data_IF_612823586104
#
_entry.id   IF_612823586104
#
_cell.length_a   1.000
_cell.length_b   1.000
_cell.length_c   1.000
_cell.angle_alpha   90.00
_cell.angle_beta   90.00
_cell.angle_gamma   90.00
#
_symmetry.space_group_name_H-M   'P 1'
#
loop_
_entity.id
_entity.type
_entity.pdbx_description
1 polymer ?
#
# COMPACT_ATOMS: atom_id res chain seq x y z
N UNK A 1 16.50 -19.24 -10.42
CA UNK A 1 16.06 -17.81 -9.91
C UNK A 1 17.13 -18.00 -8.01
N UNK A 2 17.69 -16.90 -8.11
CA UNK A 2 18.24 -16.86 -7.13
C UNK A 2 17.25 -16.61 -5.42
N UNK A 3 17.07 -17.38 -4.63
CA UNK A 3 16.42 -17.39 -3.34
C UNK A 3 16.96 -16.15 -2.58
N UNK A 4 15.86 -15.05 -2.06
CA UNK A 4 16.16 -13.79 -1.45
C UNK A 4 17.27 -14.44 -0.01
N UNK A 5 18.45 -13.40 0.39
CA UNK A 5 19.19 -14.22 1.25
C UNK A 5 18.25 -14.29 3.00
N UNK A 6 17.35 -13.00 3.00
CA UNK A 6 16.78 -13.11 4.43
C UNK A 6 15.69 -14.50 3.89
N UNK A 7 14.69 -15.17 3.13
CA UNK A 7 14.16 -16.17 2.85
C UNK A 7 15.51 -17.37 3.00
N UNK A 8 16.90 -17.33 2.93
CA UNK A 8 17.47 -18.39 3.13
C UNK A 8 17.74 -18.37 4.97
N UNK A 9 17.59 -17.47 5.10
CA UNK A 9 18.18 -17.18 7.10
C UNK A 9 16.69 -17.92 7.48
N UNK A 10 15.39 -17.88 6.90
CA UNK A 10 14.28 -18.12 7.31
C UNK A 10 13.97 -19.74 7.50
N UNK A 11 14.35 -20.02 6.45
CA UNK A 11 14.81 -21.53 5.92
C UNK A 11 15.64 -22.21 6.51
N UNK A 12 16.56 -21.68 7.15
CA UNK A 12 17.80 -22.21 7.86
C UNK A 12 17.20 -22.69 9.16
N UNK A 13 16.51 -20.99 9.56
CA UNK A 13 16.01 -20.99 11.17
C UNK A 13 14.69 -22.54 11.12
N UNK A 14 13.72 -22.50 9.95
CA UNK A 14 12.85 -23.17 9.95
C UNK A 14 13.12 -25.00 10.22
N UNK A 15 14.24 -25.03 9.45
CA UNK A 15 15.01 -26.26 9.74
C UNK A 15 15.90 -26.57 10.82
N UNK A 16 16.44 -25.52 11.10
CA UNK A 16 17.48 -26.06 12.71
C UNK A 16 16.42 -26.03 13.59
N UNK A 17 15.48 -25.28 13.89
CA UNK A 17 14.76 -25.35 15.06
C UNK A 17 13.80 -26.63 14.80
N UNK A 18 13.30 -26.98 13.69
CA UNK A 18 12.46 -28.01 13.15
C UNK A 18 10.82 -27.18 13.29
N UNK A 19 10.70 -25.75 13.06
CA UNK A 19 9.79 -24.94 13.34
C UNK A 19 8.97 -25.31 12.01
N UNK A 20 7.10 -25.20 12.35
CA UNK A 20 6.85 -25.23 11.35
C UNK A 20 6.43 -23.57 10.50
N UNK A 21 6.58 -22.65 10.99
CA UNK A 21 7.04 -21.10 10.43
C UNK A 21 8.15 -20.74 11.15
N UNK A 22 8.60 -19.54 10.18
CA UNK A 22 9.00 -18.65 10.50
C UNK A 22 9.14 -17.35 9.92
N UNK A 23 9.68 -16.41 10.47
CA UNK A 23 9.61 -14.85 10.42
C UNK A 23 10.27 -13.61 11.10
N UNK A 24 10.51 -12.36 10.63
CA UNK A 24 10.98 -11.63 10.81
C UNK A 24 10.21 -10.53 10.91
N UNK A 25 9.13 -9.99 12.38
CA UNK A 25 8.55 -9.32 12.45
C UNK A 25 9.72 -7.65 12.46
N UNK A 26 9.02 -6.65 11.76
CA UNK A 26 9.91 -5.35 12.36
C UNK A 26 9.69 -4.07 13.31
N UNK A 27 9.82 -3.30 13.90
CA UNK A 27 9.22 -2.61 15.02
C UNK A 27 8.11 -2.24 14.77
N UNK A 28 7.07 -2.81 16.29
CA UNK A 28 6.24 -2.14 15.93
C UNK A 28 5.19 -3.27 14.96
N UNK A 29 5.54 -4.53 14.40
CA UNK A 29 4.12 -5.25 14.26
C UNK A 29 4.11 -6.44 15.09
N UNK A 30 3.09 -7.33 15.05
CA UNK A 30 2.68 -7.60 15.96
C UNK A 30 3.73 -9.26 15.56
N UNK A 31 4.02 -9.49 16.64
CA UNK A 31 4.89 -10.81 17.14
C UNK A 31 3.86 -11.85 17.26
N UNK A 32 3.87 -13.03 16.61
CA UNK A 32 3.07 -14.25 17.14
C UNK A 32 3.43 -14.62 18.72
N UNK A 33 2.49 -14.48 19.13
CA UNK A 33 2.77 -14.85 20.88
C UNK A 33 2.08 -16.36 21.66
N UNK A 34 2.67 -17.22 21.86
CA UNK A 34 2.51 -18.73 22.38
C UNK A 34 3.33 -19.59 23.13
N UNK A 35 2.95 -20.58 23.49
CA UNK A 35 3.50 -21.57 24.35
C UNK A 35 4.47 -22.00 22.93
N UNK A 36 4.53 -22.61 22.22
CA UNK A 36 4.96 -23.04 20.80
C UNK A 36 5.93 -22.68 20.47
N UNK A 37 6.13 -20.73 20.42
CA UNK A 37 6.67 -19.40 20.06
C UNK A 37 7.84 -19.46 20.62
N UNK A 38 9.06 -19.53 19.71
CA UNK A 38 10.34 -18.86 20.13
C UNK A 38 10.74 -17.19 19.95
N UNK A 39 10.97 -16.86 19.91
CA UNK A 39 11.19 -14.84 19.94
C UNK A 39 12.35 -14.99 19.99
N UNK A 40 13.71 -14.19 19.32
CA UNK A 40 14.52 -13.55 19.96
C UNK A 40 14.41 -12.09 19.12
N UNK A 41 14.41 -11.42 20.12
CA UNK A 41 15.47 -9.51 20.02
C UNK A 41 16.64 -9.19 19.01
N UNK A 42 16.52 -9.11 18.11
CA UNK A 42 17.47 -8.55 17.00
C UNK A 42 17.54 -6.56 17.68
N UNK A 43 18.59 -6.44 17.04
CA UNK A 43 18.97 -5.04 17.63
C UNK A 43 18.10 -4.35 16.80
N UNK A 44 17.80 -2.74 16.56
CA UNK A 44 17.19 -1.69 16.43
C UNK A 44 15.08 -2.82 16.41
N UNK A 45 15.00 -3.31 17.13
CA UNK A 45 13.44 -3.30 17.69
C UNK A 45 13.13 -4.19 17.04
N UNK A 46 13.54 -5.11 15.86
CA UNK A 46 13.05 -6.72 15.15
C UNK A 46 13.24 -7.51 16.08
N UNK A 47 12.16 -8.16 15.76
CA UNK A 47 11.70 -9.76 16.47
C UNK A 47 11.54 -10.99 15.72
N UNK A 48 13.14 -11.98 15.29
CA UNK A 48 12.91 -12.77 14.70
C UNK A 48 11.98 -13.95 15.25
N UNK A 49 11.16 -14.93 15.25
CA UNK A 49 10.89 -15.88 15.52
C UNK A 49 9.98 -17.23 14.67
N UNK A 50 10.37 -17.89 15.77
CA UNK A 50 9.73 -19.31 15.12
C UNK A 50 8.79 -20.18 15.64
N UNK A 51 7.78 -20.43 15.05
CA UNK A 51 6.50 -21.36 15.70
C UNK A 51 6.69 -22.76 15.31
N UNK A 52 6.59 -23.72 16.47
CA UNK A 52 6.81 -25.00 16.66
C UNK A 52 5.69 -25.23 16.47
N UNK A 53 5.56 -26.91 16.34
CA UNK A 53 4.63 -27.98 16.78
C UNK A 53 4.20 -28.40 17.68
N UNK A 54 4.23 -27.86 18.91
CA UNK A 54 4.42 -27.76 20.44
C UNK A 54 5.09 -27.32 20.93
N UNK A 55 4.72 -27.27 21.79
CA UNK A 55 5.50 -26.23 23.32
C UNK A 55 6.92 -26.96 23.50
N UNK A 56 8.26 -26.17 23.30
CA UNK A 56 9.33 -26.84 23.12
C UNK A 56 9.80 -27.29 24.89
N UNK A 57 10.28 -28.19 25.15
CA UNK A 57 10.39 -28.68 26.49
C UNK A 57 11.90 -27.74 26.89
N UNK A 58 12.76 -27.19 26.45
CA UNK A 58 13.66 -25.82 26.37
C UNK A 58 13.93 -24.80 25.30
N UNK A 59 12.62 -24.12 25.65
CA UNK A 59 13.48 -22.43 25.02
C UNK A 59 14.60 -21.65 25.21
N UNK A 60 15.16 -22.06 25.86
CA UNK A 60 16.50 -20.90 26.00
C UNK A 60 17.69 -21.93 25.37
N UNK A 61 17.57 -23.34 25.13
CA UNK A 61 18.40 -23.87 24.33
C UNK A 61 18.14 -23.46 22.47
N UNK A 62 16.94 -23.56 22.16
CA UNK A 62 16.12 -23.15 20.99
C UNK A 62 16.62 -21.13 20.41
N UNK A 63 16.55 -20.33 21.59
CA UNK A 63 16.78 -19.18 21.51
C UNK A 63 18.08 -19.10 21.34
N UNK A 64 19.05 -20.07 21.72
CA UNK A 64 20.27 -19.91 21.66
C UNK A 64 20.94 -19.95 20.36
N UNK A 65 20.33 -21.41 20.15
CA UNK A 65 20.66 -21.46 18.82
C UNK A 65 19.84 -20.82 17.45
N UNK A 66 18.96 -20.16 17.59
CA UNK A 66 18.40 -19.15 16.91
C UNK A 66 19.56 -17.90 16.71
N UNK A 67 19.85 -17.62 18.24
CA UNK A 67 20.99 -16.50 18.00
C UNK A 67 22.47 -16.86 17.61
N UNK A 68 22.43 -18.15 17.78
CA UNK A 68 23.93 -18.40 16.75
C UNK A 68 23.69 -18.26 15.21
N UNK A 69 22.54 -18.61 14.56
CA UNK A 69 22.24 -18.89 13.23
C UNK A 69 22.10 -17.03 13.01
N UNK A 70 21.91 -16.37 13.89
CA UNK A 70 21.66 -14.94 13.54
C UNK A 70 22.37 -13.65 13.20
N UNK A 71 23.61 -14.34 14.37
CA UNK A 71 24.96 -13.45 14.67
C UNK A 71 25.64 -13.84 12.97
N UNK A 72 25.35 -14.96 12.33
CA UNK A 72 26.33 -15.74 11.34
C UNK A 72 25.46 -14.67 9.84
N UNK A 73 24.23 -14.08 10.07
CA UNK A 73 23.82 -13.23 9.21
C UNK A 73 23.46 -11.76 9.62
N UNK A 74 23.89 -11.38 10.46
CA UNK A 74 24.02 -9.83 11.40
C UNK A 74 24.04 -9.30 10.06
N UNK A 75 25.06 -8.73 9.19
CA UNK A 75 24.98 -7.49 8.31
C UNK A 75 23.73 -7.98 7.23
N UNK A 76 23.39 -9.00 6.98
CA UNK A 76 22.25 -9.10 6.26
C UNK A 76 20.73 -8.66 6.99
N UNK A 77 20.82 -8.90 8.20
CA UNK A 77 19.62 -8.28 8.81
C UNK A 77 19.65 -6.63 9.28
N UNK A 78 21.25 -5.85 9.43
CA UNK A 78 21.52 -4.79 9.10
C UNK A 78 21.10 -4.10 7.80
N UNK A 79 21.18 -4.62 6.63
CA UNK A 79 20.45 -4.44 5.05
C UNK A 79 19.25 -4.50 5.62
N UNK A 80 18.48 -5.31 5.66
CA UNK A 80 16.71 -5.65 5.84
C UNK A 80 16.41 -4.51 6.40
N UNK A 81 17.02 -4.29 7.88
CA UNK A 81 16.46 -3.32 8.51
C UNK A 81 16.96 -1.84 7.98
N UNK A 82 17.79 -1.34 6.89
CA UNK A 82 18.22 -0.25 6.99
C UNK A 82 16.89 -0.12 5.23
N UNK A 83 16.82 -1.01 4.61
CA UNK A 83 15.77 -1.05 3.99
C UNK A 83 14.17 -0.73 4.25
N UNK A 84 14.06 -1.59 5.41
CA UNK A 84 12.26 -1.38 5.97
C UNK A 84 12.31 0.27 6.58
N UNK A 85 13.33 0.71 7.24
CA UNK A 85 13.39 1.82 7.32
C UNK A 85 13.32 2.99 6.21
N UNK A 86 14.19 2.91 5.21
CA UNK A 86 14.30 3.49 4.48
C UNK A 86 12.28 3.17 3.40
N UNK A 87 11.81 2.20 3.41
CA UNK A 87 10.32 1.95 3.11
C UNK A 87 9.70 2.45 3.71
N UNK A 88 9.72 3.04 5.56
CA UNK A 88 9.11 3.88 6.32
C UNK A 88 9.37 5.51 6.27
N UNK A 89 10.36 5.65 5.60
CA UNK A 89 10.53 6.71 5.28
C UNK A 89 10.18 7.23 3.33
N UNK A 90 9.87 5.77 2.93
CA UNK A 90 9.20 6.54 1.74
C UNK A 90 7.81 7.15 1.30
N UNK A 91 7.55 7.96 1.21
CA UNK A 91 5.85 8.80 1.52
C UNK A 91 5.50 8.02 1.32
N UNK A 92 5.47 7.22 -0.30
CA UNK A 92 4.82 6.29 -0.65
C UNK A 92 3.99 5.23 0.07
N UNK A 93 4.98 4.40 0.75
CA UNK A 93 4.91 3.24 1.78
C UNK A 93 3.62 4.22 2.88
N UNK A 94 3.94 5.17 3.62
CA UNK A 94 3.28 6.10 4.21
C UNK A 94 1.83 6.40 3.88
N UNK A 95 1.57 6.90 3.00
CA UNK A 95 0.61 7.66 1.46
C UNK A 95 -0.36 5.98 1.65
N UNK A 96 0.51 4.95 1.54
CA UNK A 96 -0.75 3.92 0.97
C UNK A 96 -1.38 3.46 2.86
N UNK A 97 -0.38 3.55 3.52
CA UNK A 97 -0.75 3.06 5.19
C UNK A 97 -2.05 4.10 5.53
N UNK A 98 -1.98 5.53 5.66
CA UNK A 98 -2.74 6.28 5.42
C UNK A 98 -4.28 6.21 4.75
N UNK A 99 -3.82 5.86 3.72
CA UNK A 99 -5.19 5.50 2.86
C UNK A 99 -5.67 4.26 3.38
N UNK A 100 -5.28 3.31 3.63
CA UNK A 100 -5.92 2.23 4.16
C UNK A 100 -6.36 2.07 5.35
N UNK A 101 -5.96 3.19 6.34
CA UNK A 101 -6.39 3.59 7.91
C UNK A 101 -7.50 4.12 7.24
N UNK A 102 -7.85 5.18 6.37
CA UNK A 102 -8.62 5.82 5.97
C UNK A 102 -9.91 5.14 5.32
N UNK A 103 -9.56 3.83 4.49
CA UNK A 103 -10.77 3.03 4.43
C UNK A 103 -11.35 2.06 5.12
N UNK A 104 -10.41 1.82 5.86
CA UNK A 104 -11.01 1.32 7.15
C UNK A 104 -12.29 2.01 8.19
N UNK A 105 -11.34 3.08 8.18
CA UNK A 105 -12.09 4.00 9.18
C UNK A 105 -13.18 4.63 8.88
N UNK A 106 -14.06 4.68 7.34
CA UNK A 106 -14.85 5.22 7.18
C UNK A 106 -15.62 3.86 6.68
N UNK A 107 -15.05 2.58 6.57
CA UNK A 107 -16.11 1.21 5.73
C UNK A 107 -15.98 1.55 4.55
N UNK A 108 -15.24 2.35 4.06
CA UNK A 108 -14.84 2.09 2.03
C UNK A 108 -14.44 0.72 1.63
N UNK A 109 -14.34 0.40 0.51
CA UNK A 109 -13.90 -0.50 -0.21
C UNK A 109 -12.51 -0.50 -0.72
N UNK A 110 -12.24 0.89 -1.04
CA UNK A 110 -10.79 1.35 -1.53
C UNK A 110 -11.02 3.05 -1.08
N UNK A 111 -9.49 3.79 -0.72
CA UNK A 111 -9.03 5.14 -1.06
C UNK A 111 -8.02 5.15 -1.92
N UNK A 112 -7.77 6.28 -2.61
CA UNK A 112 -7.03 6.64 -3.38
C UNK A 112 -6.76 7.58 -3.64
N UNK A 113 -5.72 8.17 -3.78
CA UNK A 113 -5.21 9.64 -4.42
C UNK A 113 -5.03 9.80 -6.20
N UNK A 114 -5.49 10.72 -6.86
CA UNK A 114 -6.21 10.81 -8.02
C UNK A 114 -5.09 12.46 -8.44
N UNK A 115 -4.29 12.09 -9.56
CA UNK A 115 -3.83 13.31 -10.27
C UNK A 115 -5.23 14.02 -11.34
N UNK A 116 -5.17 15.20 -11.34
CA UNK A 116 -6.15 15.92 -12.38
C UNK A 116 -5.60 16.24 -13.73
N UNK A 117 -4.25 16.63 -13.66
CA UNK A 117 -3.22 16.60 -14.66
C UNK A 117 -2.76 15.49 -15.49
N UNK A 118 -2.98 14.42 -15.12
CA UNK A 118 -2.49 13.21 -15.86
C UNK A 118 -3.33 11.70 -15.45
N UNK A 119 -3.26 11.06 -16.33
CA UNK A 119 -3.68 10.16 -15.88
C UNK A 119 -3.59 8.74 -14.84
N UNK A 120 -2.86 9.39 -13.86
CA UNK A 120 -1.85 8.77 -12.91
C UNK A 120 -2.60 8.91 -11.52
N UNK A 121 -2.60 7.18 -10.94
CA UNK A 121 -3.47 7.05 -9.63
C UNK A 121 -1.71 6.86 -8.61
N UNK A 122 -1.53 7.99 -7.95
CA UNK A 122 -0.44 8.28 -6.57
C UNK A 122 -0.15 7.16 -5.80
N UNK A 123 -1.49 6.71 -5.43
CA UNK A 123 -1.54 5.24 -4.32
C UNK A 123 -3.25 5.68 -4.43
N UNK A 124 -2.93 3.54 -3.86
CA UNK A 124 -4.41 3.43 -3.28
C UNK A 124 -4.28 2.53 -1.96
N UNK A 125 -5.51 2.31 -1.29
CA UNK A 125 -5.71 1.49 -0.17
C UNK A 125 -5.21 0.06 -0.42
N UNK A 126 -6.12 -0.29 -2.16
CA UNK A 126 -5.11 -1.59 -2.28
C UNK A 126 -4.86 -2.05 -3.56
N UNK A 127 -3.69 -1.08 -3.27
CA UNK A 127 -2.14 -1.50 -3.84
C UNK A 127 -2.45 -0.93 -5.54
N UNK A 128 -3.54 -0.24 -6.06
CA UNK A 128 -3.46 0.15 -7.61
C UNK A 128 -2.65 1.60 -7.43
N UNK A 129 -1.43 1.65 -8.57
CA UNK A 129 -1.08 3.12 -8.55
C UNK A 129 -0.37 2.85 -9.87
N UNK A 130 -0.33 3.85 -10.67
CA UNK A 130 0.37 4.15 -11.85
C UNK A 130 -0.77 5.13 -12.84
N UNK A 131 -0.25 4.76 -13.92
CA UNK A 131 -1.23 5.47 -15.19
C UNK A 131 -2.65 4.18 -15.07
N UNK A 132 -3.59 4.56 -15.27
CA UNK A 132 -5.08 3.93 -15.00
C UNK A 132 -5.92 4.09 -16.36
N UNK A 133 -5.42 5.10 -17.14
CA UNK A 133 -6.50 5.37 -18.30
C UNK A 133 -5.29 5.33 -19.87
N UNK A 134 -4.24 4.98 -19.89
CA UNK A 134 -3.55 5.02 -20.88
C UNK A 134 -2.85 3.48 -21.43
N UNK A 135 -3.55 2.53 -20.93
CA UNK A 135 -3.49 1.40 -20.92
C UNK A 135 -4.88 0.64 -21.17
N UNK A 136 -6.08 1.62 -21.81
CA UNK A 136 -6.98 1.34 -22.50
C UNK A 136 -7.19 0.26 -23.62
N UNK A 137 -6.77 -0.97 -22.91
CA UNK A 137 -6.55 -2.04 -23.58
C UNK A 137 -7.03 -2.64 -22.37
N UNK A 138 -8.44 -1.98 -21.74
CA UNK A 138 -9.60 -2.79 -20.60
C UNK A 138 -9.61 -3.67 -21.90
N UNK A 139 -9.37 -4.76 -21.64
CA UNK A 139 -9.69 -6.53 -21.78
C UNK A 139 -10.81 -6.37 -20.58
N UNK A 140 -11.41 -5.80 -20.58
CA UNK A 140 -13.11 -6.70 -19.66
C UNK A 140 -12.96 -7.77 -20.98
N UNK A 141 -12.11 -8.75 -20.51
CA UNK A 141 -12.47 -10.16 -20.80
C UNK A 141 -14.17 -10.09 -20.57
N UNK A 142 -14.94 -10.50 -21.75
CA UNK A 142 -16.19 -10.51 -21.46
C UNK A 142 -15.88 -12.08 -20.54
N UNK A 143 -16.94 -11.84 -19.19
CA UNK A 143 -18.18 -13.09 -19.49
C UNK A 143 -17.69 -14.41 -19.80
N UNK A 144 -16.36 -14.76 -19.85
CA UNK A 144 -16.65 -15.86 -20.16
C UNK A 144 -16.44 -16.88 -18.55
N UNK A 145 -17.66 -17.43 -17.90
CA UNK A 145 -18.01 -18.20 -17.42
C UNK A 145 -17.48 -19.60 -17.17
N UNK A 146 -16.15 -19.81 -16.31
CA UNK A 146 -15.56 -20.86 -16.11
C UNK A 146 -13.55 -20.42 -15.58
N UNK A 147 -13.74 -19.47 -15.05
CA UNK A 147 -12.37 -19.09 -14.40
C UNK A 147 -12.14 -19.93 -12.85
N UNK A 148 -11.26 -21.10 -12.81
CA UNK A 148 -10.59 -21.33 -11.35
C UNK A 148 -9.80 -21.00 -10.65
N UNK A 149 -9.84 -18.85 -10.56
CA UNK A 149 -9.68 -18.44 -10.16
C UNK A 149 -10.35 -18.46 -8.78
N UNK A 150 -9.15 -18.09 -7.67
CA UNK A 150 -9.90 -18.29 -6.32
C UNK A 150 -10.58 -17.31 -5.65
N UNK A 151 -11.45 -17.63 -4.78
CA UNK A 151 -12.52 -16.64 -3.98
C UNK A 151 -11.69 -14.84 -3.74
N UNK A 152 -10.23 -15.11 -3.67
CA UNK A 152 -9.64 -14.11 -3.08
C UNK A 152 -8.97 -12.89 -4.44
N UNK A 153 -9.48 -13.63 -5.55
CA UNK A 153 -8.89 -13.13 -6.88
C UNK A 153 -10.14 -12.65 -7.46
N UNK A 154 -11.08 -13.23 -7.42
CA UNK A 154 -12.32 -12.58 -7.54
C UNK A 154 -13.00 -11.63 -6.96
N UNK A 155 -12.58 -11.31 -5.84
CA UNK A 155 -12.65 -10.24 -4.86
C UNK A 155 -12.13 -9.13 -5.19
N UNK A 156 -10.80 -9.42 -5.43
CA UNK A 156 -9.56 -7.96 -5.98
C UNK A 156 -9.99 -7.76 -7.22
N UNK A 157 -10.75 -8.60 -8.05
CA UNK A 157 -11.21 -8.25 -9.23
C UNK A 157 -12.56 -7.05 -9.55
N UNK A 158 -13.82 -7.46 -8.30
CA UNK A 158 -14.63 -7.18 -8.19
C UNK A 158 -13.88 -5.37 -7.61
N UNK A 159 -13.08 -5.60 -6.82
CA UNK A 159 -12.33 -4.14 -5.80
C UNK A 159 -11.78 -3.24 -7.00
N UNK A 160 -11.20 -3.84 -7.90
CA UNK A 160 -10.24 -3.20 -8.75
C UNK A 160 -11.37 -2.46 -9.94
N UNK A 161 -12.98 -3.52 -10.40
CA UNK A 161 -13.87 -3.11 -11.14
C UNK A 161 -14.79 -1.80 -10.63
N UNK A 162 -14.98 -1.72 -9.30
CA UNK A 162 -15.76 -0.68 -8.46
C UNK A 162 -14.50 1.02 -8.59
N UNK A 163 -13.46 0.59 -8.24
CA UNK A 163 -12.34 1.37 -8.04
C UNK A 163 -12.00 2.37 -9.57
N UNK A 164 -12.22 1.41 -10.43
CA UNK A 164 -11.88 2.03 -11.88
C UNK A 164 -13.13 2.60 -12.91
N UNK A 165 -14.42 2.27 -12.50
CA UNK A 165 -15.86 2.90 -12.63
C UNK A 165 -15.85 4.18 -11.84
N UNK A 166 -15.59 3.93 -10.87
CA UNK A 166 -15.64 5.56 -9.82
C UNK A 166 -14.56 6.34 -10.65
N UNK A 167 -12.91 6.10 -10.73
CA UNK A 167 -12.34 6.87 -11.47
C UNK A 167 -13.04 7.96 -12.59
N UNK A 168 -13.66 6.84 -13.56
CA UNK A 168 -13.87 7.42 -14.75
C UNK A 168 -14.96 8.19 -14.93
N UNK A 169 -15.91 7.83 -14.26
CA UNK A 169 -17.23 9.21 -13.40
C UNK A 169 -16.26 9.70 -12.63
N UNK A 170 -15.35 9.85 -11.76
CA UNK A 170 -14.89 11.53 -11.15
C UNK A 170 -14.15 11.98 -12.43
N UNK A 171 -13.04 11.25 -13.55
CA UNK A 171 -12.59 12.31 -14.44
C UNK A 171 -13.45 12.66 -15.08
N UNK A 172 -14.81 12.21 -15.68
CA UNK A 172 -16.00 12.47 -17.05
C UNK A 172 -16.46 14.28 -15.59
N UNK A 173 -16.12 14.54 -14.60
CA UNK A 173 -16.53 15.34 -13.93
C UNK A 173 -16.02 17.32 -14.80
N UNK A 174 -16.89 17.77 -14.97
CA UNK A 174 -16.60 19.53 -15.71
C UNK A 174 -16.10 20.14 -14.60
N UNK A 175 -16.28 19.77 -13.67
CA UNK A 175 -15.33 21.01 -12.28
C UNK A 175 -13.96 20.72 -12.21
N UNK A 176 -13.61 19.40 -12.25
CA UNK A 176 -11.98 19.05 -12.51
C UNK A 176 -11.59 19.71 -13.22
N UNK A 177 -11.66 20.36 -14.42
CA UNK A 177 -11.37 21.66 -14.89
C UNK A 177 -10.98 22.85 -14.71
N UNK A 178 -12.00 22.82 -13.55
CA UNK A 178 -11.86 24.37 -12.71
C UNK A 178 -10.66 24.65 -11.19
N UNK A 179 -10.46 23.29 -11.00
CA UNK A 179 -9.32 22.58 -9.54
C UNK A 179 -8.27 23.75 -10.20
N UNK A 180 -7.73 23.84 -11.03
CA UNK A 180 -6.45 24.67 -11.14
C UNK A 180 -6.42 26.76 -11.28
N UNK A 181 -7.63 26.61 -10.82
CA UNK A 181 -8.32 27.57 -10.96
C UNK A 181 -8.37 28.12 -9.82
N UNK A 182 -8.02 27.76 -8.48
CA UNK A 182 -8.65 27.51 -7.44
C UNK A 182 -10.14 26.77 -6.91
N UNK A 183 -10.40 26.63 -7.52
CA UNK A 183 -12.21 25.78 -7.62
C UNK A 183 -11.70 24.39 -6.63
N UNK A 184 -12.59 24.23 -5.50
CA UNK A 184 -12.85 23.15 -4.25
C UNK A 184 -13.96 22.48 -5.29
N UNK A 185 -13.52 20.86 -5.30
CA UNK A 185 -14.06 19.63 -5.62
C UNK A 185 -14.86 18.92 -4.17
N UNK A 186 -15.87 19.32 -3.94
CA UNK A 186 -16.00 18.26 -2.96
C UNK A 186 -17.88 17.59 -3.13
N UNK A 187 -17.85 16.50 -3.64
CA UNK A 187 -19.21 15.96 -4.25
C UNK A 187 -19.43 14.24 -3.07
N UNK A 188 -20.29 13.83 -3.14
CA UNK A 188 -20.75 12.57 -2.42
C UNK A 188 -21.65 12.00 -4.12
N UNK A 189 -21.45 10.68 -4.17
CA UNK A 189 -22.52 10.03 -4.90
C UNK A 189 -23.33 8.60 -4.11
N UNK A 190 -24.19 8.23 -3.45
CA UNK A 190 -24.80 7.48 -3.02
C UNK A 190 -25.88 6.50 -3.88
N UNK A 191 -24.98 6.02 -4.82
CA UNK A 191 -25.55 4.58 -5.53
C UNK A 191 -25.79 3.64 -4.60
N UNK A 192 -27.44 2.45 -5.13
CA UNK A 192 -27.25 1.22 -5.18
C UNK A 192 -25.96 0.59 -4.97
N UNK A 193 -25.33 0.55 -6.64
CA UNK A 193 -24.14 -0.44 -6.90
C UNK A 193 -23.19 0.09 -6.73
N UNK A 194 -23.03 1.61 -6.61
CA UNK A 194 -21.72 2.52 -6.62
C UNK A 194 -22.06 3.72 -5.23
N UNK A 195 -20.89 3.61 -4.32
CA UNK A 195 -20.80 4.64 -3.03
C UNK A 195 -19.48 5.53 -3.66
N UNK A 196 -19.38 7.18 -3.88
CA UNK A 196 -18.23 8.00 -3.92
C UNK A 196 -17.95 8.92 -3.10
N UNK A 197 -17.23 9.12 -2.57
CA UNK A 197 -16.94 10.88 -2.00
C UNK A 197 -15.65 10.97 -2.57
N UNK A 198 -15.51 12.09 -3.27
CA UNK A 198 -14.11 12.67 -3.55
C UNK A 198 -14.23 14.36 -3.27
N UNK A 199 -12.97 15.05 -2.82
CA UNK A 199 -12.41 15.66 -2.64
C UNK A 199 -11.54 16.34 -3.27
N UNK A 200 -11.32 17.47 -3.59
CA UNK A 200 -9.49 18.10 -4.15
C UNK A 200 -8.78 18.68 -2.77
N UNK A 201 -7.43 18.37 -2.95
CA UNK A 201 -6.49 19.10 -2.53
C UNK A 201 -5.53 19.68 -2.92
N UNK A 202 -4.71 20.66 -2.71
CA UNK A 202 -3.21 20.85 -3.41
C UNK A 202 -3.65 21.54 -4.48
N UNK A 203 -5.17 22.06 -5.06
CA UNK A 203 -5.54 22.29 -6.48
C UNK A 203 -5.42 21.53 -7.85
N UNK A 204 -4.83 20.42 -7.40
CA UNK A 204 -4.62 19.43 -8.49
C UNK A 204 -4.77 17.86 -8.15
N UNK A 205 -5.02 17.78 -7.39
CA UNK A 205 -5.19 16.42 -6.27
C UNK A 205 -6.42 15.88 -5.88
N UNK A 206 -7.29 14.70 -6.13
CA UNK A 206 -8.24 14.56 -5.55
C UNK A 206 -8.07 13.33 -4.67
N UNK A 207 -8.34 13.64 -3.61
CA UNK A 207 -8.72 12.38 -2.35
C UNK A 207 -10.47 11.60 -3.12
N UNK A 208 -10.06 10.09 -3.67
CA UNK A 208 -11.72 9.48 -3.88
C UNK A 208 -11.61 8.66 -2.91
N UNK A 209 -12.84 8.21 -2.37
CA UNK A 209 -13.17 7.02 -1.28
C UNK A 209 -14.46 6.28 -2.47
N UNK A 210 -14.15 5.00 -2.09
CA UNK A 210 -14.96 4.25 -2.66
C UNK A 210 -15.72 3.26 -2.33
N UNK A 211 -17.13 3.22 -2.03
CA UNK A 211 -17.98 2.20 -0.89
C UNK A 211 -18.58 1.19 -2.25
N UNK A 212 -18.82 -0.31 -1.77
CA UNK A 212 -19.56 -0.66 -2.60
C UNK A 212 -21.09 -0.48 -2.81
N UNK A 213 -21.57 0.34 -2.31
CA UNK A 213 -22.90 0.52 -2.56
C UNK A 213 -23.25 2.03 -1.30
N UNK A 214 -24.33 2.35 -0.76
CA UNK A 214 -24.99 3.63 -0.22
C UNK A 214 -23.53 3.42 1.15
N UNK A 215 -23.42 4.77 1.46
CA UNK A 215 -22.31 4.83 2.72
C UNK A 215 -23.36 6.07 3.75
N UNK A 216 -22.70 6.26 4.75
CA UNK A 216 -22.72 7.14 5.98
C UNK A 216 -21.98 7.97 5.08
N UNK A 217 -22.38 9.18 4.62
CA UNK A 217 -21.47 10.44 3.98
C UNK A 217 -21.09 11.14 5.13
N UNK A 218 -21.65 11.17 6.42
CA UNK A 218 -21.47 12.42 7.78
C UNK A 218 -20.11 11.70 8.00
N UNK A 219 -20.26 10.60 8.22
CA UNK A 219 -19.17 9.76 8.82
C UNK A 219 -17.51 9.49 7.81
N UNK A 220 -17.81 9.40 6.38
CA UNK A 220 -17.31 9.61 5.15
C UNK A 220 -16.56 10.70 5.00
N UNK A 221 -17.09 11.72 5.42
CA UNK A 221 -16.88 13.17 5.20
C UNK A 221 -15.48 13.42 6.56
N UNK A 222 -16.14 13.14 7.61
CA UNK A 222 -15.32 13.26 8.67
C UNK A 222 -14.03 12.73 8.60
N UNK A 223 -14.11 11.51 8.40
CA UNK A 223 -12.69 10.44 8.38
C UNK A 223 -11.96 11.05 7.46
N UNK A 224 -12.42 11.55 5.88
CA UNK A 224 -11.52 12.03 4.50
C UNK A 224 -10.95 12.96 5.41
N UNK A 225 -11.62 14.27 5.94
CA UNK A 225 -10.79 15.38 6.41
C UNK A 225 -9.79 15.04 7.68
N UNK A 226 -10.42 14.09 8.76
CA UNK A 226 -8.90 13.84 9.61
C UNK A 226 -7.73 13.12 8.68
N UNK A 227 -8.25 12.76 7.95
CA UNK A 227 -6.69 12.00 6.83
C UNK A 227 -6.65 12.71 6.06
N UNK A 228 -7.21 13.97 5.38
CA UNK A 228 -6.36 14.81 4.65
C UNK A 228 -5.29 15.29 5.42
N UNK A 229 -5.29 15.43 6.65
CA UNK A 229 -4.00 16.42 7.08
C UNK A 229 -2.68 15.52 7.29
N UNK A 230 -2.77 14.24 7.11
CA UNK A 230 -1.94 13.23 6.30
C UNK A 230 -1.55 12.62 5.41
N UNK A 231 -1.98 12.55 4.52
CA UNK A 231 -2.36 12.49 3.16
C UNK A 231 -1.52 14.17 2.32
N UNK A 232 -2.13 14.82 2.38
CA UNK A 232 -1.42 15.92 1.79
C UNK A 232 0.13 16.11 1.98
N UNK A 233 0.48 16.76 3.03
CA UNK A 233 2.24 16.43 2.90
C UNK A 233 2.67 15.80 2.79
N UNK A 234 2.00 13.92 2.70
CA UNK A 234 2.64 13.33 2.11
C UNK A 234 2.75 13.13 0.44
N UNK A 235 1.61 13.24 0.05
CA UNK A 235 1.42 13.65 -1.46
C UNK A 235 2.32 14.84 -2.21
N UNK A 236 2.36 15.70 -1.52
CA UNK A 236 3.58 16.95 -1.40
C UNK A 236 4.86 16.82 -1.41
N UNK A 237 5.11 15.58 -0.44
CA UNK A 237 6.65 15.59 -0.71
C UNK A 237 6.92 14.13 -1.45
N UNK A 238 6.19 13.36 -2.29
CA UNK A 238 6.27 12.96 -3.52
C UNK A 238 7.39 13.59 -4.30
N UNK A 239 8.41 12.57 -5.57
CA UNK A 239 8.85 13.73 -6.67
C UNK A 239 7.26 13.16 -7.49
N UNK A 240 7.77 14.04 -8.33
CA UNK A 240 6.78 14.14 -9.70
C UNK A 240 6.43 12.79 -10.23
N UNK A 241 5.99 12.67 -10.76
CA UNK A 241 5.16 11.17 -11.26
C UNK A 241 6.27 11.34 -12.53
N UNK A 242 7.33 10.73 -12.87
CA UNK A 242 8.09 10.40 -13.98
C UNK A 242 6.93 10.24 -15.24
N UNK A 243 7.14 10.76 -16.21
CA UNK A 243 6.19 10.64 -17.31
C UNK A 243 6.37 8.93 -17.82
N UNK A 244 5.70 8.06 -18.35
CA UNK A 244 6.22 7.19 -18.82
C UNK A 244 6.01 7.32 -20.28
N UNK A 245 6.90 8.11 -20.80
CA UNK A 245 7.27 8.52 -22.37
C UNK A 245 8.29 8.24 -22.69
N UNK A 246 8.16 7.45 -23.28
CA UNK A 246 10.13 7.24 -24.15
C UNK A 246 10.97 8.72 -24.56
N UNK A 247 10.25 9.57 -23.86
CA UNK A 247 10.51 10.91 -24.75
C UNK A 247 11.63 11.60 -23.65
N UNK A 248 13.02 11.24 -23.40
CA UNK A 248 14.15 11.83 -23.03
C UNK A 248 14.26 12.87 -23.34
N UNK A 249 13.55 13.88 -23.98
CA UNK A 249 13.90 15.80 -23.74
C UNK A 249 12.76 16.11 -23.21
N UNK A 250 12.96 16.77 -22.18
CA UNK A 250 14.12 18.39 -22.24
C UNK A 250 14.50 18.56 -20.88
N UNK A 251 15.87 18.32 -20.63
CA UNK A 251 16.70 19.32 -19.74
C UNK A 251 16.43 20.75 -20.42
N UNK A 252 15.73 21.52 -19.72
CA UNK A 252 15.90 22.90 -19.95
C UNK A 252 16.49 23.43 -18.91
N UNK A 253 17.95 23.31 -19.49
CA UNK A 253 19.34 24.62 -19.75
C UNK A 253 18.44 25.70 -19.12
N UNK A 254 18.37 26.23 -17.71
CA UNK A 254 18.27 27.76 -17.40
C UNK A 254 19.42 28.22 -17.07
N UNK A 255 19.90 28.73 -18.40
CA UNK A 255 21.05 29.77 -18.71
C UNK A 255 21.09 30.90 -17.91
N UNK A 256 22.33 31.32 -17.08
CA UNK A 256 22.91 32.68 -16.87
C UNK A 256 23.22 33.50 -17.72
N UNK A 257 22.75 34.40 -17.66
CA UNK A 257 23.57 35.84 -17.96
C UNK A 257 22.34 36.82 -18.10
N UNK A 258 23.02 37.98 -18.03
CA UNK A 258 24.93 38.72 -17.55
C UNK A 258 24.53 39.31 -16.09
#
# INVERSE_FOLDING_TARGET
>A
MQVPPIQRLLSLIRRELRAIESGLSLTGEDVPTGKDVVTLGLARGQTLWAKLAGAPRNKDALRARMDVIAQSFAHLLELEATRARSRRKSPMANLRVALRALARASGARDALVLDTRSPMVWGSASGMSGEVLGRARLRLVGSDEQGTGTGAERAQQRRKALSLRAIAEVRSLSEIRRLPRGAELRRSVRDAEIGYLVRSFASIYLLLVVYPGPFDELRAEREAARALQVIEPLVLSLPPPEPTDGSSQSAVRRQRRP
#
